data_IF_924836499819
#
_entry.id   IF_924836499819
#
_cell.length_a   1.000
_cell.length_b   1.000
_cell.length_c   1.000
_cell.angle_alpha   90.00
_cell.angle_beta   90.00
_cell.angle_gamma   90.00
#
_symmetry.space_group_name_H-M   'P 1'
#
loop_
_entity.id
_entity.type
_entity.pdbx_description
1 polymer ?
#
# COMPACT_ATOMS: atom_id res chain seq x y z
N UNK A 1 -9.02 7.48 -7.29
CA UNK A 1 -7.75 6.81 -7.64
C UNK A 1 -7.15 7.26 -6.53
N UNK A 2 -6.06 6.34 -6.26
CA UNK A 2 -5.13 6.59 -5.10
C UNK A 2 -3.71 6.45 -5.32
N UNK A 3 -2.94 6.98 -4.55
CA UNK A 3 -1.25 6.35 -4.55
C UNK A 3 -1.55 5.00 -3.74
N UNK A 4 -0.40 4.70 -3.48
CA UNK A 4 0.24 3.07 -2.70
C UNK A 4 1.51 2.66 -2.86
N UNK A 5 2.35 2.07 -2.16
CA UNK A 5 3.83 1.73 -2.20
C UNK A 5 4.28 0.36 -1.86
N UNK A 6 4.90 0.04 -2.80
CA UNK A 6 5.23 -1.41 -2.87
C UNK A 6 5.95 -1.78 -1.10
N UNK A 7 5.50 -2.83 -0.85
CA UNK A 7 6.43 -3.58 0.08
C UNK A 7 7.15 -4.41 -0.26
N UNK A 8 6.50 -5.38 -0.64
CA UNK A 8 7.08 -6.52 -1.51
C UNK A 8 5.95 -7.19 -2.68
N UNK A 9 6.81 -8.01 -3.36
CA UNK A 9 6.12 -8.64 -4.69
C UNK A 9 4.72 -8.70 -5.07
N UNK A 10 4.05 -8.80 -3.51
CA UNK A 10 2.27 -9.04 -3.26
C UNK A 10 1.93 -8.16 -2.32
N UNK A 11 2.52 -7.40 -1.96
CA UNK A 11 2.23 -6.19 -0.63
C UNK A 11 1.90 -4.94 -1.50
N UNK A 12 1.29 -4.40 -0.69
CA UNK A 12 1.03 -2.96 -1.21
C UNK A 12 0.50 -2.01 0.05
N UNK A 13 1.30 -0.99 0.45
CA UNK A 13 0.56 0.05 1.38
C UNK A 13 -0.02 0.97 0.92
N UNK A 14 -1.30 1.26 1.59
CA UNK A 14 -1.79 2.64 1.11
C UNK A 14 -2.75 3.49 2.26
N UNK A 15 -3.13 3.99 1.93
CA UNK A 15 -4.57 4.75 2.84
C UNK A 15 -5.69 3.85 2.75
N UNK A 16 -6.38 3.68 4.56
CA UNK A 16 -7.85 3.08 4.65
C UNK A 16 -8.87 3.72 4.15
N UNK A 17 -8.95 4.85 3.71
CA UNK A 17 -9.94 5.67 2.86
C UNK A 17 -10.04 5.39 1.40
N UNK A 18 -9.13 5.12 0.96
CA UNK A 18 -8.62 4.70 -0.31
C UNK A 18 -9.13 3.26 -0.76
N UNK A 19 -9.89 2.66 0.25
CA UNK A 19 -10.25 1.38 0.06
C UNK A 19 -11.42 1.14 1.09
N UNK A 20 -11.80 2.04 2.30
CA UNK A 20 -12.67 1.68 2.88
C UNK A 20 -14.28 0.89 1.88
N UNK A 21 -14.57 1.62 0.75
CA UNK A 21 -15.65 1.62 0.44
C UNK A 21 -15.72 0.03 -0.66
N UNK A 22 -14.46 -0.59 -0.48
CA UNK A 22 -14.18 -1.36 -1.65
C UNK A 22 -14.80 -2.94 -1.02
N UNK A 23 -16.11 -3.32 -1.64
CA UNK A 23 -16.82 -4.70 -1.55
C UNK A 23 -15.84 -5.85 -1.70
N UNK A 24 -15.70 -5.53 -3.24
CA UNK A 24 -14.98 -6.81 -3.64
C UNK A 24 -13.26 -6.41 -4.06
N UNK A 25 -12.58 -7.13 -3.33
CA UNK A 25 -11.35 -6.56 -3.90
C UNK A 25 -10.90 -6.86 -4.82
N UNK A 26 -11.09 -8.08 -6.05
CA UNK A 26 -10.74 -7.94 -7.56
C UNK A 26 -10.97 -6.15 -8.39
N UNK A 27 -12.02 -5.45 -7.95
CA UNK A 27 -12.12 -4.57 -8.51
C UNK A 27 -11.23 -3.45 -8.27
N UNK A 28 -10.18 -3.86 -7.59
CA UNK A 28 -8.91 -3.00 -7.16
C UNK A 28 -7.68 -3.51 -8.11
N UNK A 29 -7.90 -2.43 -8.86
CA UNK A 29 -6.40 -2.53 -9.51
C UNK A 29 -5.41 -2.03 -9.36
N UNK A 30 -3.92 -2.51 -9.74
CA UNK A 30 -2.50 -1.89 -8.88
C UNK A 30 -1.78 -1.82 -10.38
N UNK A 31 -1.63 -0.38 -10.49
CA UNK A 31 -0.90 -0.35 -11.69
C UNK A 31 0.76 0.15 -11.69
N UNK A 32 1.97 -0.42 -11.66
CA UNK A 32 3.37 -0.20 -11.09
C UNK A 32 4.09 0.20 -12.62
N UNK A 33 5.09 1.08 -12.25
CA UNK A 33 6.01 1.62 -13.11
C UNK A 33 5.09 2.37 -14.66
N UNK A 34 4.16 2.76 -14.04
CA UNK A 34 2.81 3.72 -15.20
C UNK A 34 3.82 4.79 -16.37
N UNK A 35 5.18 4.81 -16.35
CA UNK A 35 5.95 5.37 -17.26
C UNK A 35 5.73 5.41 -18.71
N UNK A 36 4.61 5.55 -19.23
CA UNK A 36 4.38 5.34 -21.06
C UNK A 36 4.84 5.24 -21.62
N UNK A 37 6.16 5.73 -21.48
CA UNK A 37 7.51 6.09 -22.70
C UNK A 37 8.11 4.49 -23.17
N UNK A 38 7.76 3.89 -22.25
CA UNK A 38 8.42 2.50 -22.17
C UNK A 38 7.46 1.54 -22.02
N UNK A 39 6.43 1.84 -21.85
CA UNK A 39 5.51 0.31 -21.92
C UNK A 39 5.89 -1.11 -21.06
N UNK A 40 6.43 -0.70 -19.92
CA UNK A 40 6.97 -1.58 -18.48
C UNK A 40 5.74 -1.46 -17.45
N UNK A 41 4.43 -1.62 -17.90
CA UNK A 41 3.45 -1.05 -16.36
C UNK A 41 3.06 -2.71 -16.24
N UNK A 42 3.28 -3.04 -14.80
CA UNK A 42 2.52 -3.96 -14.71
C UNK A 42 1.83 -3.43 -13.58
N UNK A 43 0.51 -4.49 -14.40
CA UNK A 43 -0.70 -4.51 -13.67
C UNK A 43 -1.48 -5.34 -12.77
N UNK A 44 -1.72 -5.22 -11.84
CA UNK A 44 -1.95 -6.41 -10.88
C UNK A 44 -3.50 -6.10 -9.67
N UNK A 45 -4.64 -7.30 -10.06
CA UNK A 45 -5.62 -7.11 -9.31
C UNK A 45 -5.36 -7.62 -7.77
N UNK A 46 -6.14 -6.98 -6.77
CA UNK A 46 -6.30 -7.57 -5.26
C UNK A 46 -6.90 -8.69 -5.02
N UNK A 47 -6.23 -9.72 -4.13
CA UNK A 47 -6.56 -10.68 -4.05
C UNK A 47 -7.22 -10.62 -2.15
N UNK A 48 -6.42 -9.40 -1.62
CA UNK A 48 -7.31 -9.01 -0.11
C UNK A 48 -6.59 -8.03 -0.35
N UNK A 49 -7.77 -7.24 0.52
CA UNK A 49 -7.71 -5.79 1.23
C UNK A 49 -8.28 -6.14 2.73
N UNK A 50 -6.98 -5.04 3.08
CA UNK A 50 -7.08 -5.34 4.69
C UNK A 50 -6.62 -3.95 5.64
N UNK A 51 -7.90 -3.16 6.25
CA UNK A 51 -7.96 -1.88 6.74
C UNK A 51 -7.38 -2.05 8.26
N UNK A 52 -6.74 -1.48 8.55
CA UNK A 52 -6.63 -1.26 9.57
C UNK A 52 -7.74 -1.24 10.99
N UNK A 53 -7.33 -2.22 11.80
CA UNK A 53 -9.06 -2.45 12.49
C UNK A 53 -9.59 -1.39 13.76
N UNK A 54 -8.32 -0.49 13.66
CA UNK A 54 -8.88 0.92 14.49
C UNK A 54 -9.22 1.89 13.23
N UNK A 55 -9.14 1.78 12.14
CA UNK A 55 -9.68 3.01 11.29
C UNK A 55 -11.11 3.84 11.80
N UNK A 56 -10.87 4.80 11.84
CA UNK A 56 -12.11 6.01 11.88
C UNK A 56 -11.98 6.68 10.92
N UNK A 57 -12.91 6.65 10.09
CA UNK A 57 -13.34 7.65 8.62
C UNK A 57 -13.52 8.39 8.82
N UNK A 58 -14.30 9.16 10.16
CA UNK A 58 -14.65 10.43 10.37
C UNK A 58 -13.22 11.24 10.75
N UNK A 59 -12.81 10.68 11.46
CA UNK A 59 -11.02 11.50 11.84
C UNK A 59 -10.26 10.88 11.15
N UNK A 60 -10.28 10.20 10.38
CA UNK A 60 -8.69 9.85 9.21
C UNK A 60 -7.60 9.03 10.19
N UNK A 61 -8.22 9.01 11.66
CA UNK A 61 -7.69 7.61 12.32
C UNK A 61 -7.07 6.67 12.13
N UNK A 62 -5.74 6.23 12.10
CA UNK A 62 -5.36 4.47 11.79
C UNK A 62 -5.37 4.43 9.86
N UNK A 63 -5.36 5.73 9.08
CA UNK A 63 -5.37 5.87 7.91
C UNK A 63 -4.61 5.22 6.71
N UNK A 64 -4.73 3.68 7.33
CA UNK A 64 -3.87 2.21 6.77
C UNK A 64 -4.45 1.46 6.30
N UNK A 65 -4.19 1.28 5.25
CA UNK A 65 -4.36 -0.22 4.97
C UNK A 65 -3.15 -0.99 4.20
N UNK A 66 -3.34 -2.53 4.15
CA UNK A 66 -2.62 -3.32 3.16
C UNK A 66 -3.80 -3.61 2.01
N UNK A 67 -2.46 -4.08 0.85
CA UNK A 67 -3.35 -4.77 -0.42
C UNK A 67 -2.25 -5.49 -0.90
N UNK A 68 -3.17 -7.05 -0.52
CA UNK A 68 -2.42 -8.38 -1.25
C UNK A 68 -2.72 -8.48 -2.81
N UNK A 69 -1.61 -8.43 -3.83
CA UNK A 69 -2.28 -8.95 -5.30
C UNK A 69 -1.60 -10.15 -5.65
N UNK A 70 -2.52 -10.36 -6.39
CA UNK A 70 -2.22 -11.88 -7.27
C UNK A 70 -2.50 -11.80 -8.65
N UNK A 71 -1.81 -11.58 -9.96
CA UNK A 71 -0.24 -12.73 -9.17
C UNK A 71 0.69 -11.31 -8.75
N UNK A 72 1.55 -11.81 -8.14
CA UNK A 72 2.95 -11.10 -7.79
C UNK A 72 3.54 -10.26 -8.80
N UNK A 73 4.39 -9.22 -8.73
CA UNK A 73 4.96 -8.16 -9.10
C UNK A 73 5.94 -9.37 -9.23
N UNK A 74 6.64 -8.83 -10.54
CA UNK A 74 8.02 -9.39 -11.42
C UNK A 74 8.76 -7.94 -10.36
N UNK A 75 9.51 -8.80 -9.96
CA UNK A 75 11.14 -7.76 -9.03
C UNK A 75 11.79 -7.90 -9.68
N UNK A 76 12.32 -9.02 -10.66
CA UNK A 76 13.25 -8.35 -11.48
C UNK A 76 13.49 -7.24 -13.06
N UNK A 77 12.34 -6.67 -13.02
CA UNK A 77 12.13 -5.77 -13.91
C UNK A 77 12.76 -4.10 -12.89
N UNK A 78 13.29 -3.76 -13.43
CA UNK A 78 13.93 -2.70 -12.82
C UNK A 78 12.83 -1.15 -12.51
N UNK A 79 11.87 -1.61 -13.28
CA UNK A 79 11.17 -0.24 -12.86
C UNK A 79 10.14 -0.69 -11.90
N UNK A 80 10.62 -1.91 -11.39
CA UNK A 80 9.56 -1.98 -9.76
C UNK A 80 10.76 -2.14 -9.03
N UNK A 81 10.48 -1.09 -7.38
CA UNK A 81 11.41 -1.51 -6.62
C UNK A 81 10.13 -1.31 -5.67
N UNK A 82 10.03 -1.92 -3.99
CA UNK A 82 10.17 -2.18 -2.85
C UNK A 82 10.76 -1.00 -2.38
N UNK A 83 9.84 -0.01 -1.21
CA UNK A 83 10.18 0.71 0.28
C UNK A 83 10.87 -0.39 1.02
N UNK A 84 11.87 -0.04 2.26
CA UNK A 84 12.29 -0.55 3.16
C UNK A 84 11.37 -0.02 4.21
N UNK A 85 10.72 -0.25 5.18
CA UNK A 85 10.18 0.06 6.43
C UNK A 85 11.00 -0.03 7.07
N UNK A 86 10.92 1.36 8.18
CA UNK A 86 11.70 1.52 9.45
C UNK A 86 12.07 -0.18 10.35
N UNK A 87 12.67 0.44 11.39
CA UNK A 87 12.81 -0.97 12.30
C UNK A 87 12.01 -0.35 13.23
N UNK A 88 11.25 -1.07 13.93
CA UNK A 88 10.92 -0.64 15.23
C UNK A 88 11.74 -1.07 16.65
N UNK A 89 12.68 0.32 16.47
CA UNK A 89 13.70 0.29 17.43
C UNK A 89 12.69 0.98 18.28
N UNK A 90 13.01 1.32 19.56
CA UNK A 90 12.43 2.05 20.93
C UNK A 90 13.08 3.78 20.91
N UNK A 91 13.72 3.99 19.82
CA UNK A 91 14.88 5.37 20.34
C UNK A 91 14.11 6.44 19.01
N UNK A 92 13.12 6.08 18.00
CA UNK A 92 12.58 6.25 16.75
C UNK A 92 11.48 7.80 17.35
N UNK A 93 11.08 7.42 18.48
CA UNK A 93 9.84 8.26 18.88
C UNK A 93 10.24 8.78 20.27
N UNK A 94 10.72 10.01 20.66
CA UNK A 94 11.09 11.02 21.53
C UNK A 94 9.54 11.29 22.79
N UNK A 95 9.63 10.40 24.01
CA UNK A 95 8.51 10.98 24.50
C UNK A 95 7.92 12.21 24.35
N UNK A 96 6.66 12.36 23.96
CA UNK A 96 5.78 14.02 23.75
C UNK A 96 5.73 14.73 24.97
N UNK A 97 7.00 15.05 25.23
CA UNK A 97 6.95 15.92 26.16
C UNK A 97 5.37 16.86 26.37
N UNK A 98 4.58 16.22 27.00
CA UNK A 98 3.21 17.40 27.22
C UNK A 98 4.00 17.92 28.16
N UNK A 99 3.54 19.14 28.08
CA UNK A 99 3.92 20.19 29.29
C UNK A 99 2.92 21.64 28.54
#
# INVERSE_FOLDING_TARGET
MCGGTILSSSWILTAAHCVEDVQNPSLVLISAATNQLLGWEQSRSASTVIIHPQYNGSMFENDIALIKVSPPFNMTDLSISKICLPISTTEDYPPISST
#
